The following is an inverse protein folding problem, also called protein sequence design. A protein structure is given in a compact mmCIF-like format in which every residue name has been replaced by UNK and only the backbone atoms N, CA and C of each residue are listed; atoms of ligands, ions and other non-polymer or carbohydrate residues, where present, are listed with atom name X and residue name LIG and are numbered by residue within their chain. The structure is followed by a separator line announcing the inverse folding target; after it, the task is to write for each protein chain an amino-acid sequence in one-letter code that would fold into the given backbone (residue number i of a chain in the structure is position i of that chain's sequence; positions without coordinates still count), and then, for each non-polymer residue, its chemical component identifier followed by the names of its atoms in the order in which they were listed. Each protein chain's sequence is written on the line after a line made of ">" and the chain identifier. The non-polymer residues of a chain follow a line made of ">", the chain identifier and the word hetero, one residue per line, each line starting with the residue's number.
data_IF_260755934045
#
_entry.id   IF_260755934045
#
_cell.length_a   1.000
_cell.length_b   1.000
_cell.length_c   1.000
_cell.angle_alpha   90.00
_cell.angle_beta   90.00
_cell.angle_gamma   90.00
#
_symmetry.space_group_name_H-M   'P 1'
#
loop_
_entity.id
_entity.type
_entity.pdbx_description
1 polymer ?
#
# COMPACT_ATOMS: atom_id res chain seq x y z
N UNK A 1 -10.45 28.92 1.68
CA UNK A 1 -9.48 28.38 1.32
C UNK A 1 -9.97 27.02 1.92
N UNK A 2 -11.64 26.59 1.92
CA UNK A 2 -11.97 25.88 3.74
C UNK A 2 -13.28 25.04 2.91
N UNK A 3 -13.16 24.56 1.58
CA UNK A 3 -14.25 23.39 1.04
C UNK A 3 -14.13 22.70 0.32
N UNK A 4 -12.54 22.11 0.45
CA UNK A 4 -12.65 20.71 0.03
C UNK A 4 -12.09 19.41 0.47
N UNK A 5 -12.62 20.06 1.90
CA UNK A 5 -11.96 18.86 2.96
C UNK A 5 -13.89 18.26 3.66
N UNK A 6 -14.95 18.86 3.03
CA UNK A 6 -16.53 18.47 3.48
C UNK A 6 -16.99 17.23 2.71
N UNK A 7 -16.33 17.40 1.32
CA UNK A 7 -16.83 16.41 0.18
C UNK A 7 -16.68 15.12 1.02
N UNK A 8 -15.30 14.54 0.94
CA UNK A 8 -15.01 13.50 1.03
C UNK A 8 -15.53 12.58 2.45
N UNK A 9 -16.19 13.54 3.40
CA UNK A 9 -16.64 12.23 4.70
C UNK A 9 -18.15 12.41 4.41
N UNK A 10 -18.48 12.94 3.51
CA UNK A 10 -20.10 13.15 3.43
C UNK A 10 -20.39 11.79 2.56
N UNK A 11 -19.45 11.91 1.21
CA UNK A 11 -19.53 10.45 0.57
C UNK A 11 -19.42 9.21 1.47
N UNK A 12 -18.81 8.95 2.37
CA UNK A 12 -19.01 7.77 3.25
C UNK A 12 -19.69 7.72 4.05
N UNK A 13 -20.72 8.33 4.53
CA UNK A 13 -21.69 8.70 5.50
C UNK A 13 -23.13 8.33 4.13
N UNK A 14 -23.33 8.92 2.99
CA UNK A 14 -24.35 8.51 1.99
C UNK A 14 -24.27 7.61 1.51
N UNK A 15 -23.51 6.23 1.65
CA UNK A 15 -23.36 4.83 0.89
C UNK A 15 -23.93 3.92 2.43
N UNK A 16 -24.02 4.96 3.52
CA UNK A 16 -24.95 3.80 4.51
C UNK A 16 -26.53 4.27 4.55
N UNK A 17 -26.87 4.90 4.15
CA UNK A 17 -28.18 5.58 4.47
C UNK A 17 -28.71 5.89 3.57
N UNK A 18 -28.59 5.08 2.36
CA UNK A 18 -29.45 4.89 1.37
C UNK A 18 -29.23 3.47 0.64
N UNK A 19 -29.58 2.22 1.21
CA UNK A 19 -29.72 0.89 0.46
C UNK A 19 -30.38 0.12 1.60
N UNK A 20 -31.54 -0.38 1.79
CA UNK A 20 -32.29 -0.71 2.48
C UNK A 20 -32.34 -2.22 1.55
N UNK A 21 -31.11 -2.70 1.01
CA UNK A 21 -31.71 -4.25 0.66
C UNK A 21 -30.74 -5.14 0.29
N UNK A 22 -30.66 -6.54 1.32
CA UNK A 22 -29.65 -7.04 1.02
C UNK A 22 -28.30 -7.13 0.45
N UNK A 23 -27.22 -7.14 0.40
CA UNK A 23 -26.00 -6.35 -0.11
C UNK A 23 -25.38 -7.16 0.65
N UNK A 24 -25.87 -8.64 0.71
CA UNK A 24 -24.23 -9.82 0.96
C UNK A 24 -22.99 -8.79 0.19
N UNK A 25 -22.41 -8.51 1.06
CA UNK A 25 -21.12 -7.77 0.76
C UNK A 25 -20.42 -8.31 -0.01
N UNK A 26 -20.66 -7.50 -1.57
CA UNK A 26 -20.00 -7.75 -2.60
C UNK A 26 -18.56 -7.20 -2.48
N UNK A 27 -17.49 -8.50 -2.51
CA UNK A 27 -15.90 -8.25 -1.89
C UNK A 27 -15.46 -6.65 -2.49
N UNK A 28 -14.84 -6.69 -1.92
CA UNK A 28 -13.80 -5.20 -2.46
C UNK A 28 -13.76 -5.15 -4.03
N UNK A 29 -13.14 -6.12 -4.81
CA UNK A 29 -13.03 -6.50 -5.98
C UNK A 29 -14.08 -6.09 -6.78
N UNK A 30 -15.37 -6.66 -6.31
CA UNK A 30 -17.00 -6.45 -6.63
C UNK A 30 -17.60 -5.12 -6.69
N UNK A 31 -16.77 -4.35 -6.11
CA UNK A 31 -17.47 -2.50 -6.04
C UNK A 31 -17.49 -1.92 -7.48
N UNK A 32 -18.59 -1.35 -7.64
CA UNK A 32 -18.88 -0.90 -8.74
C UNK A 32 -18.27 0.74 -8.95
N UNK A 33 -17.36 0.98 -9.70
CA UNK A 33 -16.73 1.91 -10.08
C UNK A 33 -17.47 3.29 -11.13
N UNK A 34 -18.52 4.17 -11.21
CA UNK A 34 -19.12 4.64 -11.90
C UNK A 34 -18.69 5.43 -12.66
N UNK A 35 -16.99 5.82 -12.87
CA UNK A 35 -16.04 6.54 -13.92
C UNK A 35 -14.74 6.53 -13.34
N UNK A 36 -14.16 5.79 -14.02
CA UNK A 36 -12.59 5.92 -13.78
C UNK A 36 -11.82 6.43 -14.72
N UNK A 37 -11.07 7.77 -14.90
CA UNK A 37 -10.33 8.01 -15.83
C UNK A 37 -9.13 8.31 -15.40
N UNK A 38 -8.22 8.43 -16.53
CA UNK A 38 -6.95 8.96 -16.28
C UNK A 38 -6.04 9.50 -17.35
N UNK A 39 -5.59 10.35 -17.64
CA UNK A 39 -4.89 10.90 -18.88
C UNK A 39 -3.23 10.95 -18.88
N UNK A 40 -2.66 10.41 -19.67
CA UNK A 40 -1.11 10.25 -20.01
C UNK A 40 -0.50 10.17 -18.05
N UNK A 41 -1.08 9.00 -17.49
CA UNK A 41 -1.02 8.79 -16.29
C UNK A 41 0.38 7.79 -16.39
N UNK A 42 0.95 7.79 -15.10
CA UNK A 42 1.44 6.59 -14.79
C UNK A 42 0.75 5.63 -13.94
N UNK A 43 1.50 4.10 -14.15
CA UNK A 43 0.80 3.59 -13.48
C UNK A 43 0.29 3.78 -12.06
N UNK A 44 1.09 4.49 -11.02
CA UNK A 44 1.24 5.42 -9.67
C UNK A 44 -0.05 6.18 -9.45
N UNK A 45 -0.31 7.07 -10.33
CA UNK A 45 -1.05 7.91 -10.53
C UNK A 45 -2.07 7.48 -10.52
N UNK A 46 -2.08 6.47 -11.68
CA UNK A 46 -3.76 5.36 -11.38
C UNK A 46 -4.28 4.99 -10.73
N UNK A 47 -3.06 4.33 -9.95
CA UNK A 47 -3.30 3.32 -8.47
C UNK A 47 -3.75 4.91 -7.50
N UNK A 48 -3.31 6.04 -7.27
CA UNK A 48 -4.04 6.67 -6.56
C UNK A 48 -4.79 7.35 -6.71
N UNK A 49 -5.34 7.53 -8.10
CA UNK A 49 -6.96 7.83 -8.29
C UNK A 49 -7.48 6.68 -8.01
N UNK A 50 -7.50 5.36 -7.68
CA UNK A 50 -8.61 4.39 -7.64
C UNK A 50 -8.41 4.10 -5.52
N UNK A 51 -7.27 4.64 -5.27
CA UNK A 51 -7.25 4.82 -3.87
C UNK A 51 -8.45 5.91 -3.35
N UNK A 52 -8.93 6.82 -3.83
CA UNK A 52 -9.36 7.94 -3.81
C UNK A 52 -10.90 7.48 -3.06
N UNK A 53 -11.41 6.20 -4.49
CA UNK A 53 -12.61 5.20 -4.22
C UNK A 53 -12.50 4.45 -2.53
N UNK A 54 -11.59 4.59 -1.76
CA UNK A 54 -11.47 4.29 -0.30
C UNK A 54 -11.04 2.77 -0.67
N UNK A 55 -10.90 2.25 -2.22
CA UNK A 55 -10.16 1.24 -2.08
C UNK A 55 -8.49 0.87 -1.51
N UNK A 56 -8.19 -0.08 -0.84
CA UNK A 56 -6.68 0.01 0.71
C UNK A 56 -6.02 -0.80 -0.61
N UNK A 57 -5.54 -0.25 -1.01
CA UNK A 57 -3.96 -0.24 -2.21
C UNK A 57 -2.36 -0.01 -1.77
N UNK A 58 -2.00 -1.09 -1.78
CA UNK A 58 -0.77 -1.11 -1.40
C UNK A 58 0.41 -1.22 -2.67
N UNK A 59 1.25 -0.40 -2.74
CA UNK A 59 2.15 -0.37 -4.16
C UNK A 59 3.87 -0.29 -4.16
N UNK A 60 4.23 -1.50 -4.64
CA UNK A 60 5.83 -1.46 -4.68
C UNK A 60 6.14 -1.03 -6.36
N UNK A 61 6.72 0.57 -6.10
CA UNK A 61 7.30 0.99 -7.61
C UNK A 61 8.60 0.23 -7.86
N UNK A 62 8.43 -0.29 -8.99
CA UNK A 62 9.81 -1.01 -9.71
C UNK A 62 11.12 -0.03 -9.45
N UNK A 63 12.14 -0.59 -10.11
CA UNK A 63 13.26 0.31 -10.41
C UNK A 63 12.94 0.08 -11.72
N UNK A 64 12.93 1.75 -12.46
CA UNK A 64 11.92 2.14 -13.79
C UNK A 64 12.66 3.27 -14.35
N UNK A 65 13.66 3.36 -15.19
CA UNK A 65 13.97 4.32 -15.99
C UNK A 65 13.43 5.42 -16.67
N UNK A 66 12.60 4.78 -17.16
CA UNK A 66 11.37 5.68 -17.82
C UNK A 66 9.94 5.44 -17.19
N UNK A 67 9.21 6.52 -16.72
CA UNK A 67 7.70 5.70 -16.41
C UNK A 67 6.77 5.46 -17.49
N UNK A 68 6.46 4.71 -17.66
CA UNK A 68 5.29 3.81 -18.93
C UNK A 68 4.17 5.15 -18.51
N UNK A 69 3.38 5.65 -19.53
CA UNK A 69 2.38 6.33 -19.41
C UNK A 69 1.10 6.01 -19.95
N UNK A 70 -0.16 5.98 -19.74
CA UNK A 70 -1.33 5.68 -20.26
C UNK A 70 -2.39 6.36 -20.35
N UNK A 71 -3.71 6.07 -21.04
CA UNK A 71 -4.87 6.74 -20.84
C UNK A 71 -5.77 5.87 -20.40
N UNK A 72 -6.88 6.00 -19.87
CA UNK A 72 -7.59 5.06 -19.33
C UNK A 72 -9.50 6.06 -19.34
N UNK A 73 -10.51 5.51 -19.43
CA UNK A 73 -11.88 5.93 -19.44
C UNK A 73 -11.98 4.67 -19.42
N UNK A 74 -13.24 4.06 -17.72
CA UNK A 74 -13.86 2.85 -17.90
C UNK A 74 -15.03 3.90 -16.92
N UNK A 75 -16.46 3.32 -17.17
CA UNK A 75 -17.72 3.35 -16.89
C UNK A 75 -18.21 1.80 -16.41
N UNK A 76 -18.85 2.28 -15.28
CA UNK A 76 -19.73 1.64 -14.29
C UNK A 76 -18.62 -0.20 -14.42
N UNK A 77 -17.68 -0.12 -14.23
CA UNK A 77 -16.53 -1.21 -13.89
C UNK A 77 -16.77 -1.52 -12.67
N UNK A 78 -16.48 -2.63 -12.29
CA UNK A 78 -15.68 -3.28 -11.05
C UNK A 78 -14.48 -2.81 -10.23
N UNK A 79 -13.99 -2.98 -9.25
CA UNK A 79 -12.40 -2.61 -9.05
C UNK A 79 -11.46 -3.67 -9.75
N UNK A 80 -12.19 -4.73 -9.96
CA UNK A 80 -11.22 -5.54 -10.66
C UNK A 80 -11.28 -5.65 -12.09
N UNK A 81 -12.09 -4.62 -11.91
CA UNK A 81 -11.61 -4.71 -14.24
C UNK A 81 -10.42 -3.43 -14.25
N UNK A 82 -11.12 -2.30 -13.32
CA UNK A 82 -9.95 -1.60 -13.16
C UNK A 82 -8.59 -2.22 -13.01
N UNK A 83 -8.75 -2.67 -12.28
CA UNK A 83 -7.22 -3.53 -11.75
C UNK A 83 -6.71 -3.65 -13.13
N UNK A 84 -7.06 -5.10 -13.45
CA UNK A 84 -7.04 -6.06 -14.75
C UNK A 84 -7.10 -5.05 -15.88
N UNK A 85 -7.67 -3.47 -16.21
CA UNK A 85 -7.10 -3.07 -17.01
C UNK A 85 -5.46 -2.13 -16.73
N UNK A 86 -5.22 -1.18 -16.08
CA UNK A 86 -4.05 -1.08 -15.19
C UNK A 86 -2.79 -1.78 -15.53
N UNK A 87 -3.10 -3.33 -14.81
CA UNK A 87 -1.90 -4.03 -15.65
C UNK A 87 -1.91 -4.64 -16.62
N UNK A 88 -2.95 -4.29 -17.23
CA UNK A 88 -2.99 -4.84 -19.26
C UNK A 88 -2.25 -3.47 -19.61
N UNK A 89 -2.31 -2.44 -19.35
CA UNK A 89 -1.38 -0.89 -19.90
C UNK A 89 0.04 -1.39 -19.50
N UNK A 90 0.22 -1.50 -18.06
CA UNK A 90 1.82 -1.69 -17.68
C UNK A 90 2.45 -2.86 -16.97
N UNK A 91 2.18 -4.08 -17.98
CA UNK A 91 2.61 -5.56 -17.81
C UNK A 91 4.11 -6.00 -17.10
N UNK A 92 4.70 -4.64 -16.50
CA UNK A 92 5.72 -4.61 -15.93
C UNK A 92 4.84 -5.40 -14.34
N UNK A 93 3.90 -5.18 -13.61
CA UNK A 93 3.31 -5.04 -12.63
C UNK A 93 2.24 -6.52 -12.75
N UNK A 94 2.06 -6.52 -11.33
CA UNK A 94 0.82 -7.63 -11.44
C UNK A 94 0.09 -6.68 -10.02
N UNK A 95 -1.01 -7.28 -9.74
CA UNK A 95 -2.04 -7.51 -8.46
C UNK A 95 -2.74 -8.49 -7.74
N UNK A 96 -2.24 -8.45 -6.27
CA UNK A 96 -3.00 -10.11 -5.63
C UNK A 96 -3.55 -9.05 -4.17
N UNK A 97 -4.59 -9.77 -4.03
CA UNK A 97 -5.27 -9.50 -2.55
C UNK A 97 -4.76 -10.14 -1.14
N UNK A 98 -4.35 -9.57 -0.50
CA UNK A 98 -3.87 -9.36 1.02
C UNK A 98 -4.88 -9.64 2.20
N UNK A 99 -4.54 -11.01 3.08
CA UNK A 99 -6.34 -11.06 3.75
C UNK A 99 -5.35 -11.18 4.94
N UNK A 100 -5.64 -10.54 6.30
CA UNK A 100 -5.01 -10.94 7.86
C UNK A 100 -4.38 -12.20 7.90
N UNK A 101 -3.63 -12.13 8.39
CA UNK A 101 -2.82 -13.53 9.09
C UNK A 101 -3.17 -13.84 10.56
N UNK A 102 -3.56 -12.76 10.71
CA UNK A 102 -3.51 -12.72 12.42
C UNK A 102 -5.13 -12.00 13.31
N UNK A 103 -6.18 -11.61 11.81
CA UNK A 103 -7.30 -11.68 12.31
C UNK A 103 -8.05 -12.42 12.28
N UNK A 104 -9.17 -13.36 13.16
CA UNK A 104 -10.23 -14.27 12.71
C UNK A 104 -11.09 -13.45 11.58
N UNK A 105 -11.22 -12.09 11.07
CA UNK A 105 -12.46 -11.73 10.22
C UNK A 105 -11.77 -11.77 9.34
N UNK A 106 -12.74 -12.54 8.11
CA UNK A 106 -12.78 -12.72 6.82
C UNK A 106 -12.69 -10.98 6.25
N UNK A 107 -13.06 -10.26 6.60
CA UNK A 107 -13.32 -9.14 6.07
C UNK A 107 -12.69 -8.32 5.35
N UNK A 108 -11.27 -7.83 6.42
CA UNK A 108 -10.37 -6.85 5.98
C UNK A 108 -9.42 -7.72 5.36
N UNK A 109 -9.19 -7.18 3.71
CA UNK A 109 -8.37 -7.75 2.75
C UNK A 109 -8.05 -5.86 2.29
N UNK A 110 -6.84 -6.00 1.64
CA UNK A 110 -5.73 -4.97 0.53
C UNK A 110 -5.99 -5.62 -0.53
N UNK A 111 -5.68 -4.83 -1.15
CA UNK A 111 -4.50 -5.01 -2.55
C UNK A 111 -3.21 -4.65 -2.71
N UNK A 112 -2.51 -5.29 -2.96
CA UNK A 112 -1.00 -4.89 -3.47
C UNK A 112 -0.96 -5.22 -5.00
N UNK A 113 -0.41 -4.09 -5.42
CA UNK A 113 0.44 -3.47 -6.60
C UNK A 113 1.77 -3.81 -6.87
N UNK A 114 2.40 -4.82 -7.52
CA UNK A 114 3.67 -5.49 -7.42
C UNK A 114 4.64 -5.65 -8.25
N UNK A 115 5.45 -5.55 -9.13
CA UNK A 115 6.41 -5.42 -9.89
C UNK A 115 6.13 -7.36 -10.34
N UNK A 116 6.17 -7.55 -11.45
CA UNK A 116 6.00 -8.86 -11.75
C UNK A 116 7.24 -9.89 -11.30
N UNK A 117 7.90 -9.34 -11.47
CA UNK A 117 9.30 -10.17 -10.73
C UNK A 117 9.58 -9.53 -10.00
N UNK A 118 9.44 -8.95 -8.70
CA UNK A 118 9.67 -8.95 -7.60
C UNK A 118 9.27 -9.67 -6.38
N UNK A 119 7.87 -10.20 -6.37
CA UNK A 119 7.31 -11.01 -5.81
C UNK A 119 7.99 -12.40 -5.65
N UNK A 120 8.73 -13.48 -6.19
CA UNK A 120 9.86 -14.24 -5.99
C UNK A 120 11.41 -13.87 -5.91
N UNK A 121 11.59 -12.67 -6.09
CA UNK A 121 12.91 -12.31 -6.08
C UNK A 121 13.65 -12.22 -4.76
N UNK A 122 14.62 -13.49 -4.73
CA UNK A 122 15.05 -13.25 -2.88
C UNK A 122 15.93 -11.92 -2.50
N UNK A 123 16.17 -10.68 -3.81
CA UNK A 123 16.97 -9.67 -3.51
C UNK A 123 16.33 -8.16 -3.59
N UNK A 124 15.23 -8.70 -3.66
CA UNK A 124 13.73 -7.61 -3.51
C UNK A 124 13.76 -7.42 -1.60
N UNK A 125 14.02 -6.23 -0.99
CA UNK A 125 14.20 -6.48 0.88
C UNK A 125 12.60 -6.39 1.20
N UNK A 126 11.66 -6.66 0.48
CA UNK A 126 10.03 -6.81 0.79
C UNK A 126 9.76 -8.33 0.77
N UNK A 127 10.74 -8.94 0.52
CA UNK A 127 10.34 -10.46 0.54
C UNK A 127 11.43 -11.06 1.64
N UNK A 128 12.39 -9.91 2.26
CA UNK A 128 13.03 -10.05 3.67
C UNK A 128 12.51 -10.90 4.62
N UNK A 129 12.94 -11.85 5.09
CA UNK A 129 11.98 -12.92 6.29
C UNK A 129 12.57 -12.38 7.28
N UNK A 130 11.35 -12.06 8.29
CA UNK A 130 11.07 -11.67 9.69
C UNK A 130 11.16 -13.02 10.75
N UNK A 131 12.18 -13.18 11.36
CA UNK A 131 12.07 -14.58 12.44
C UNK A 131 10.68 -13.90 13.31
N UNK A 132 10.84 -12.91 14.00
CA UNK A 132 9.70 -12.26 15.10
C UNK A 132 10.05 -10.89 14.92
N UNK A 133 8.68 -10.43 14.91
CA UNK A 133 8.71 -9.10 15.34
C UNK A 133 7.27 -8.70 16.50
N UNK A 134 7.60 -8.13 17.37
CA UNK A 134 6.15 -7.11 18.00
C UNK A 134 6.35 -5.87 18.06
N UNK A 135 5.55 -5.21 17.72
CA UNK A 135 5.30 -3.94 17.75
C UNK A 135 4.23 -3.67 18.84
N UNK A 136 4.30 -2.86 19.41
CA UNK A 136 3.64 -2.49 20.72
C UNK A 136 3.33 -1.09 20.73
N UNK A 137 1.86 -0.18 20.82
CA UNK A 137 1.20 0.86 20.44
C UNK A 137 1.56 1.81 19.72
N UNK A 138 2.21 1.37 18.86
CA UNK A 138 2.64 1.52 17.78
C UNK A 138 1.52 2.77 16.72
N UNK A 139 2.31 3.89 16.18
CA UNK A 139 1.61 4.61 14.98
C UNK A 139 1.48 3.68 13.80
N UNK A 140 0.73 3.28 12.91
CA UNK A 140 0.58 2.43 11.60
C UNK A 140 1.56 3.30 11.06
N UNK A 141 1.66 4.86 10.70
CA UNK A 141 2.20 5.17 9.61
C UNK A 141 3.86 5.52 10.46
N UNK A 142 3.89 5.78 11.47
CA UNK A 142 5.03 5.51 11.83
C UNK A 142 6.21 4.23 12.07
N UNK A 143 5.32 3.15 11.91
CA UNK A 143 5.57 1.72 11.41
C UNK A 143 6.22 1.55 10.47
N UNK A 144 5.19 2.14 9.26
CA UNK A 144 5.56 1.90 7.95
C UNK A 144 6.75 2.74 7.02
N UNK A 145 7.32 3.82 7.99
CA UNK A 145 8.34 4.72 7.26
C UNK A 145 9.33 4.11 8.18
N UNK A 146 9.44 3.79 9.17
CA UNK A 146 10.67 3.02 9.77
C UNK A 146 10.87 1.86 9.90
N UNK A 147 10.30 0.97 9.10
CA UNK A 147 9.97 -0.49 9.03
C UNK A 147 11.73 -0.78 8.78
N UNK A 148 12.11 -0.23 7.96
CA UNK A 148 13.42 -0.71 7.87
C UNK A 148 14.71 -0.60 9.76
N UNK A 149 13.96 0.26 10.65
CA UNK A 149 14.42 -0.18 11.98
C UNK A 149 14.03 -0.62 13.00
N UNK A 150 12.64 -1.09 12.41
CA UNK A 150 12.05 -1.76 13.57
C UNK A 150 12.22 -3.26 12.89
N UNK A 151 12.99 -3.79 11.79
CA UNK A 151 13.24 -5.11 11.47
C UNK A 151 14.15 -5.10 11.39
N UNK A 152 15.45 -6.00 12.37
CA UNK A 152 16.74 -6.23 12.16
C UNK A 152 17.21 -6.83 11.07
N UNK A 153 16.58 -7.86 10.61
CA UNK A 153 17.07 -8.47 9.36
C UNK A 153 16.84 -7.66 7.97
N UNK A 154 15.88 -6.94 8.09
CA UNK A 154 15.71 -5.97 6.94
C UNK A 154 16.77 -5.03 6.97
N UNK A 155 17.15 -4.25 7.69
CA UNK A 155 18.10 -3.58 8.58
C UNK A 155 19.75 -4.38 8.03
N UNK A 156 19.71 -5.17 8.23
CA UNK A 156 20.83 -6.17 7.55
C UNK A 156 20.92 -5.87 6.38
N UNK A 157 20.51 -6.37 6.08
CA UNK A 157 19.56 -6.52 4.27
C UNK A 157 19.96 -5.52 3.24
N UNK A 158 19.29 -4.32 3.69
CA UNK A 158 19.54 -2.96 3.54
C UNK A 158 20.83 -2.75 3.76
N UNK A 159 21.93 -2.85 4.59
CA UNK A 159 23.24 -2.17 4.45
C UNK A 159 24.09 -2.76 3.90
N UNK A 160 23.74 -4.77 3.40
CA UNK A 160 24.51 -5.54 2.73
C UNK A 160 24.67 -4.48 0.76
N UNK A 161 23.64 -4.32 0.59
CA UNK A 161 22.76 -3.71 -0.43
C UNK A 161 23.51 -2.30 -0.71
N UNK A 162 23.41 -1.12 0.09
CA UNK A 162 23.45 0.22 0.43
C UNK A 162 25.26 0.83 0.41
N UNK A 163 26.05 0.58 -0.51
CA UNK A 163 27.19 1.36 0.23
C UNK A 163 27.09 1.98 1.16
N UNK A 164 28.28 2.11 1.62
CA UNK A 164 29.02 3.27 2.05
C UNK A 164 28.73 4.80 2.03
N UNK A 165 28.16 5.62 2.27
CA UNK A 165 27.63 7.03 1.87
C UNK A 165 26.33 7.12 0.91
N UNK A 166 25.33 5.72 0.98
CA UNK A 166 24.24 5.69 0.74
C UNK A 166 23.50 7.08 1.35
N UNK A 167 22.08 7.65 0.63
CA UNK A 167 21.74 8.58 1.22
C UNK A 167 20.93 7.96 2.54
N UNK A 168 20.73 8.06 4.01
CA UNK A 168 19.61 7.69 4.47
C UNK A 168 18.60 8.42 4.42
N UNK A 169 17.44 7.86 4.25
CA UNK A 169 16.12 8.78 4.15
C UNK A 169 16.03 9.23 5.67
N UNK A 170 15.95 10.86 5.61
CA UNK A 170 16.27 11.51 6.93
C UNK A 170 15.62 10.96 7.92
N UNK A 171 16.13 10.67 8.96
CA UNK A 171 16.15 10.43 10.22
C UNK A 171 15.18 11.37 11.03
N UNK A 172 14.02 11.59 10.65
CA UNK A 172 13.22 12.33 11.27
C UNK A 172 12.91 12.12 12.49
N UNK A 173 13.40 12.56 13.45
CA UNK A 173 12.87 12.65 14.91
C UNK A 173 11.79 12.28 15.77
N UNK A 174 11.74 10.90 16.46
CA UNK A 174 10.31 10.21 16.80
C UNK A 174 9.64 11.61 17.06
N UNK A 175 8.75 12.68 16.89
CA UNK A 175 7.77 13.23 17.53
C UNK A 175 6.57 12.70 17.56
N UNK A 176 6.61 12.17 19.06
CA UNK A 176 5.21 11.26 19.16
C UNK A 176 3.80 12.67 18.67
N UNK A 177 2.74 11.39 18.21
CA UNK A 177 2.13 12.73 17.73
C UNK A 177 0.93 12.48 18.93
N UNK A 178 0.58 13.69 19.52
CA UNK A 178 -0.53 13.84 20.47
C UNK A 178 -1.77 13.16 19.83
N UNK A 179 -2.10 12.63 20.56
CA UNK A 179 -3.37 11.39 20.10
C UNK A 179 -3.20 10.64 19.07
N UNK A 180 -2.33 9.86 18.58
CA UNK A 180 -2.98 8.78 17.09
C UNK A 180 -2.85 7.43 17.48
N UNK A 181 -3.98 7.47 16.78
CA UNK A 181 -4.52 5.62 16.92
C UNK A 181 -3.29 5.02 16.31
N UNK A 182 -3.22 3.71 17.72
CA UNK A 182 -1.88 3.21 17.64
C UNK A 182 -2.45 1.81 17.34
N UNK A 183 -1.74 0.67 16.73
CA UNK A 183 -1.51 -0.70 16.54
C UNK A 183 -0.29 -1.24 17.47
N UNK A 184 -1.10 -2.75 18.04
CA UNK A 184 -0.31 -3.66 18.54
C UNK A 184 -0.54 -4.83 17.70
N UNK A 185 0.91 -5.91 17.75
CA UNK A 185 1.26 -7.28 16.56
C UNK A 185 2.16 -8.10 17.22
N UNK A 186 1.93 -8.93 16.81
CA UNK A 186 3.22 -9.86 17.00
C UNK A 186 2.93 -11.10 15.24
N UNK A 187 4.40 -11.11 14.98
CA UNK A 187 4.30 -11.61 13.93
C UNK A 187 5.49 -12.67 13.89
N UNK A 188 5.68 -14.21 13.11
CA UNK A 188 6.58 -15.20 13.44
C UNK A 188 6.43 -15.42 12.09
N UNK A 189 7.83 -15.73 11.96
CA UNK A 189 8.30 -16.04 10.12
C UNK A 189 7.74 -15.75 9.15
N UNK A 190 7.40 -14.52 8.84
CA UNK A 190 6.46 -13.84 7.78
C UNK A 190 7.40 -12.75 7.04
N UNK A 191 7.47 -12.22 5.79
CA UNK A 191 7.93 -11.31 5.34
C UNK A 191 7.92 -9.71 5.15
N UNK A 192 8.83 -9.31 4.97
CA UNK A 192 8.60 -7.56 5.25
C UNK A 192 7.51 -7.20 4.57
N UNK A 193 7.39 -7.48 3.24
CA UNK A 193 5.56 -7.64 2.52
C UNK A 193 4.46 -7.67 3.84
N UNK A 194 4.73 -9.28 4.24
CA UNK A 194 3.16 -9.50 5.54
C UNK A 194 3.74 -8.54 6.72
N UNK A 195 4.47 -7.89 6.90
CA UNK A 195 4.59 -7.08 7.93
C UNK A 195 3.57 -5.96 7.86
N UNK A 196 4.19 -5.05 6.65
CA UNK A 196 3.17 -3.79 6.14
C UNK A 196 2.01 -4.61 6.27
N UNK A 197 1.73 -5.32 5.42
CA UNK A 197 0.26 -5.38 4.92
C UNK A 197 -0.49 -5.36 6.35
N UNK A 198 0.28 -6.18 7.53
CA UNK A 198 -0.95 -6.47 9.00
C UNK A 198 -1.06 -5.58 9.53
N UNK A 199 0.19 -4.19 9.27
CA UNK A 199 0.21 -2.91 9.19
C UNK A 199 -1.13 -1.95 9.00
N UNK A 200 -0.83 -2.26 7.69
CA UNK A 200 -2.16 -1.58 6.92
C UNK A 200 -3.56 -2.19 6.92
N UNK A 201 -3.46 -3.39 7.14
CA UNK A 201 -5.08 -3.84 7.38
C UNK A 201 -6.05 -3.26 8.84
N UNK A 202 -4.67 -3.21 9.69
CA UNK A 202 -5.15 -2.45 11.79
C UNK A 202 -4.56 -0.98 11.39
N UNK A 203 -4.36 -0.31 10.24
CA UNK A 203 -4.31 1.11 10.36
C UNK A 203 -5.87 1.74 9.85
N UNK A 204 -6.95 1.13 9.39
CA UNK A 204 -7.97 1.91 9.03
C UNK A 204 -7.85 2.04 7.86
N UNK A 205 -6.82 2.23 7.01
CA UNK A 205 -6.88 2.93 5.84
C UNK A 205 -5.02 3.40 5.35
N UNK A 206 -4.67 3.24 6.30
CA UNK A 206 -3.03 3.45 5.89
C UNK A 206 -2.40 2.58 5.08
N UNK A 207 -1.82 2.91 4.09
CA UNK A 207 -1.30 1.71 2.88
C UNK A 207 0.07 2.48 2.73
N UNK A 208 0.65 1.42 2.20
CA UNK A 208 1.99 1.59 2.00
C UNK A 208 2.46 1.71 0.81
N UNK A 209 3.66 2.49 0.65
CA UNK A 209 4.38 2.77 -0.92
C UNK A 209 5.99 2.33 -0.47
N UNK A 210 6.44 1.19 -1.30
CA UNK A 210 8.09 0.80 -1.26
C UNK A 210 8.63 1.52 -2.58
N UNK A 211 9.35 1.92 -2.57
CA UNK A 211 10.80 2.47 -4.00
C UNK A 211 12.01 1.81 -3.65
N UNK A 212 12.49 1.48 -5.00
CA UNK A 212 13.57 1.53 -5.12
C UNK A 212 14.20 2.11 -6.88
N UNK A 213 15.43 2.55 -5.92
CA UNK A 213 15.77 3.65 -6.85
C UNK A 213 17.09 3.05 -7.18
N UNK A 214 17.95 3.05 -8.73
CA UNK A 214 18.89 2.11 -8.66
C UNK A 214 19.73 3.39 -9.05
N UNK A 215 19.49 4.43 -9.08
CA UNK A 215 20.55 5.78 -9.29
C UNK A 215 20.17 6.99 -8.51
N UNK A 216 20.54 7.40 -7.47
CA UNK A 216 21.51 7.24 -6.50
C UNK A 216 20.81 5.57 -5.61
N UNK A 217 21.40 3.99 -5.17
CA UNK A 217 20.97 3.48 -4.74
C UNK A 217 20.12 3.77 -3.87
N UNK A 218 18.26 3.77 -3.60
CA UNK A 218 17.96 4.10 -2.19
C UNK A 218 16.77 3.24 -2.16
N UNK A 219 16.45 2.53 -0.94
CA UNK A 219 15.27 1.84 -1.02
C UNK A 219 14.50 2.95 0.02
N UNK A 220 13.04 2.75 -0.01
CA UNK A 220 12.33 4.22 1.09
C UNK A 220 11.07 3.16 1.28
N UNK A 221 10.56 3.33 2.42
CA UNK A 221 8.81 3.15 2.69
C UNK A 221 8.01 4.47 3.11
N UNK A 222 7.24 4.56 2.98
CA UNK A 222 6.26 5.51 3.07
C UNK A 222 5.25 5.27 3.28
N UNK A 223 3.90 6.20 3.77
CA UNK A 223 2.36 5.92 3.33
C UNK A 223 2.22 6.44 2.26
N UNK A 224 1.08 5.71 1.52
CA UNK A 224 0.75 5.75 0.24
C UNK A 224 -0.65 6.45 0.59
N UNK A 225 -0.64 8.25 0.18
CA UNK A 225 -1.92 9.04 0.50
C UNK A 225 -2.52 8.96 -1.10
#
# INVERSE_FOLDING_TARGET
>A
MATRLASSIFLFMALLLFGGSRVLAKGLLDLVIPRFEVHEATLERAIRELHQWGVPICFERGPVNEPTTFSLSLRDVSVRDVLNALISADKRYIWEVHRSMTLPSPTLEIINVLPANGKGDPENLMNVRVDSLELKDINPAQAIERIYQLVPELKKAYWRRVPPGGVLSEIRPLTPPENEFSISLRLHGVSVRDVLNEITLRSGGVCWLYEYSVSPRRHTWQVFH
#
